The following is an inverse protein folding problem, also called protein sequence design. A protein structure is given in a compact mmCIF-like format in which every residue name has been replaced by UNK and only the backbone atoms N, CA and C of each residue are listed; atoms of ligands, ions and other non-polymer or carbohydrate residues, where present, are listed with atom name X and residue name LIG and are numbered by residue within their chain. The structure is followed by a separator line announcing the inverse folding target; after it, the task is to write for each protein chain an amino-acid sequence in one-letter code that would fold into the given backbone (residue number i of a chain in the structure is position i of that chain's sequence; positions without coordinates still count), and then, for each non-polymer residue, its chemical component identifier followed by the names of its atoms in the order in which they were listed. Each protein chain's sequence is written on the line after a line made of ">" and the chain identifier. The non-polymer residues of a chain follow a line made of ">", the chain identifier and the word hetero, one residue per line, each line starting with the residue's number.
data_IF_298840602287
#
_entry.id   IF_298840602287
#
_cell.length_a   1.000
_cell.length_b   1.000
_cell.length_c   1.000
_cell.angle_alpha   90.00
_cell.angle_beta   90.00
_cell.angle_gamma   90.00
#
_symmetry.space_group_name_H-M   'P 1'
#
loop_
_entity.id
_entity.type
_entity.pdbx_description
1 polymer ?
#
# COMPACT_ATOMS: atom_id res chain seq x y z
N UNK A 1 2.59 28.62 -16.94
CA UNK A 1 1.31 27.81 -16.93
C UNK A 1 1.56 27.91 -14.99
N UNK A 2 0.51 27.41 -14.50
CA UNK A 2 0.11 26.94 -13.24
C UNK A 2 0.12 25.90 -13.41
N UNK A 3 0.74 25.30 -11.65
CA UNK A 3 0.21 24.16 -11.72
C UNK A 3 1.28 22.59 -12.24
N UNK A 4 1.08 21.60 -11.40
CA UNK A 4 2.14 20.76 -12.26
C UNK A 4 2.10 20.52 -13.64
N UNK A 5 3.25 19.23 -14.30
CA UNK A 5 3.39 19.20 -15.59
C UNK A 5 3.05 17.93 -15.78
N UNK A 6 3.06 17.06 -16.70
CA UNK A 6 3.22 16.52 -17.06
C UNK A 6 4.65 15.30 -17.61
N UNK A 7 5.20 16.13 -17.50
CA UNK A 7 6.86 16.21 -17.18
C UNK A 7 7.28 15.92 -16.13
N UNK A 8 6.99 16.71 -14.96
CA UNK A 8 7.11 16.68 -13.73
C UNK A 8 6.36 14.93 -13.09
N UNK A 9 5.29 14.85 -13.31
CA UNK A 9 4.74 13.52 -13.12
C UNK A 9 6.05 12.60 -13.73
N UNK A 10 6.02 12.84 -15.16
CA UNK A 10 6.83 11.37 -15.25
C UNK A 10 8.16 11.23 -14.86
N UNK A 11 8.74 12.42 -14.21
CA UNK A 11 9.83 12.78 -13.50
C UNK A 11 9.73 12.00 -11.95
N UNK A 12 8.71 12.20 -11.43
CA UNK A 12 8.20 11.64 -9.97
C UNK A 12 7.60 10.09 -10.43
N UNK A 13 7.79 9.34 -11.21
CA UNK A 13 7.04 8.30 -12.06
C UNK A 13 8.87 7.50 -12.07
N UNK A 14 9.77 8.02 -12.66
CA UNK A 14 10.79 7.78 -12.65
C UNK A 14 11.66 7.27 -11.64
N UNK A 15 11.34 8.36 -10.42
CA UNK A 15 12.07 8.27 -9.20
C UNK A 15 11.31 7.04 -8.74
N UNK A 16 10.21 6.78 -8.66
CA UNK A 16 9.71 5.61 -7.78
C UNK A 16 9.83 4.54 -8.78
N UNK A 17 10.29 4.39 -9.87
CA UNK A 17 10.94 2.70 -10.34
C UNK A 17 11.91 2.45 -9.86
N UNK A 18 12.87 3.30 -8.65
CA UNK A 18 14.00 3.21 -8.40
C UNK A 18 13.46 2.58 -6.86
N UNK A 19 12.21 2.78 -6.37
CA UNK A 19 11.46 2.90 -4.57
C UNK A 19 10.74 1.53 -4.73
N UNK A 20 10.42 0.96 -3.56
CA UNK A 20 9.25 0.24 -3.24
C UNK A 20 8.16 0.77 -2.59
N UNK A 21 7.60 1.76 -3.29
CA UNK A 21 6.32 2.26 -2.67
C UNK A 21 4.87 2.37 -3.59
N UNK A 22 4.43 1.06 -4.11
CA UNK A 22 3.30 1.19 -4.73
C UNK A 22 2.21 2.01 -4.83
N UNK A 23 1.95 2.41 -3.02
CA UNK A 23 0.65 3.79 -3.24
C UNK A 23 0.65 4.74 -3.77
N UNK A 24 1.98 5.57 -3.92
CA UNK A 24 2.19 6.76 -4.13
C UNK A 24 2.44 6.34 -6.04
N UNK A 25 2.97 5.56 -6.38
CA UNK A 25 2.85 5.00 -7.74
C UNK A 25 1.54 5.22 -8.59
N UNK A 26 0.12 4.52 -7.63
CA UNK A 26 -1.34 4.58 -8.27
C UNK A 26 -1.50 6.08 -8.19
N UNK A 27 -1.16 6.74 -7.14
CA UNK A 27 -1.44 8.27 -6.87
C UNK A 27 -1.25 9.35 -8.05
N UNK A 28 0.16 9.04 -8.40
CA UNK A 28 1.23 9.95 -9.66
C UNK A 28 0.61 9.73 -10.89
N UNK A 29 -0.62 8.23 -11.31
CA UNK A 29 -0.20 7.90 -12.53
C UNK A 29 -2.20 8.87 -12.70
N UNK A 30 -2.87 8.69 -11.27
CA UNK A 30 -4.19 9.74 -11.47
C UNK A 30 -3.43 11.13 -11.88
N UNK A 31 -2.74 11.59 -11.18
CA UNK A 31 -2.61 12.54 -11.74
C UNK A 31 -1.79 13.02 -13.42
N UNK A 32 -1.36 11.82 -13.50
CA UNK A 32 -0.93 11.69 -15.15
C UNK A 32 -2.66 12.21 -16.02
N UNK A 33 -3.60 10.98 -15.27
CA UNK A 33 -4.80 10.75 -16.15
C UNK A 33 -5.83 12.40 -15.78
N UNK A 34 -5.65 13.23 -14.74
CA UNK A 34 -5.90 14.65 -15.13
C UNK A 34 -5.38 15.54 -15.70
N UNK A 35 -3.98 15.36 -16.31
CA UNK A 35 -3.13 16.58 -17.26
C UNK A 35 -3.68 16.11 -18.70
N UNK A 36 -3.64 14.75 -18.54
CA UNK A 36 -3.77 14.40 -20.38
C UNK A 36 -4.48 13.01 -19.93
N UNK A 37 -5.71 13.25 -20.48
CA UNK A 37 -6.93 11.90 -20.61
C UNK A 37 -7.14 11.45 -22.11
N UNK A 38 -7.93 10.21 -22.59
CA UNK A 38 -8.24 10.08 -23.43
C UNK A 38 -7.40 8.85 -24.22
N UNK A 39 -7.57 8.85 -25.67
CA UNK A 39 -6.91 7.67 -26.83
C UNK A 39 -5.52 7.54 -26.40
N UNK A 40 -4.33 6.71 -26.12
CA UNK A 40 -3.00 7.11 -26.02
C UNK A 40 -2.52 7.91 -24.63
N UNK A 41 -3.38 8.64 -23.73
CA UNK A 41 -2.62 9.29 -22.60
C UNK A 41 -1.53 8.26 -21.84
N UNK A 42 -1.62 6.97 -21.50
CA UNK A 42 -0.69 6.17 -20.79
C UNK A 42 0.42 5.76 -22.02
N UNK A 43 -0.01 6.07 -23.22
CA UNK A 43 1.19 5.78 -23.85
C UNK A 43 1.82 7.06 -24.05
N UNK A 44 1.72 8.15 -23.99
CA UNK A 44 2.13 9.61 -23.97
C UNK A 44 2.86 9.59 -22.85
N UNK A 45 2.17 9.12 -21.45
CA UNK A 45 3.42 9.14 -20.26
C UNK A 45 4.24 8.30 -20.00
N UNK A 46 4.35 7.00 -21.04
CA UNK A 46 4.94 6.26 -20.79
C UNK A 46 6.50 6.26 -21.61
N UNK A 47 6.10 7.11 -23.05
CA UNK A 47 6.79 7.87 -23.93
C UNK A 47 8.00 8.92 -23.23
N UNK A 48 7.16 9.78 -22.08
CA UNK A 48 7.98 10.51 -21.36
C UNK A 48 8.51 10.20 -20.37
N UNK A 49 8.16 8.57 -19.57
CA UNK A 49 8.67 8.21 -18.30
C UNK A 49 9.96 7.29 -18.51
N UNK A 50 10.00 6.41 -20.03
CA UNK A 50 10.74 5.12 -20.35
C UNK A 50 11.64 5.66 -21.93
N UNK A 51 11.10 6.99 -22.09
CA UNK A 51 11.86 7.63 -24.07
C UNK A 51 10.94 6.81 -25.03
N UNK A 52 11.58 6.85 -26.11
CA UNK A 52 10.78 6.05 -27.49
C UNK A 52 11.86 5.39 -28.58
N UNK A 53 12.69 4.87 -27.47
CA UNK A 53 13.80 4.09 -28.76
C UNK A 53 13.00 2.86 -28.69
N UNK A 54 13.96 2.28 -30.12
CA UNK A 54 13.00 0.76 -30.45
C UNK A 54 13.47 -0.42 -29.10
N UNK A 55 14.21 -0.01 -27.60
CA UNK A 55 14.64 -0.97 -26.65
C UNK A 55 13.54 -0.23 -25.66
N UNK A 56 12.86 0.73 -25.51
CA UNK A 56 12.38 1.00 -24.07
C UNK A 56 11.23 0.62 -24.04
N UNK A 57 10.69 -0.01 -22.54
CA UNK A 57 9.60 -0.93 -22.33
C UNK A 57 9.71 -0.63 -20.99
N UNK A 58 7.88 -0.70 -21.06
CA UNK A 58 7.15 -0.33 -19.73
C UNK A 58 7.48 -1.21 -19.05
N UNK A 59 7.93 -1.16 -16.94
CA UNK A 59 8.13 -1.96 -16.38
C UNK A 59 6.73 -2.68 -15.80
N UNK A 60 6.61 -3.88 -15.27
CA UNK A 60 5.38 -4.65 -14.98
C UNK A 60 4.74 -3.36 -13.62
N UNK A 61 5.67 -2.79 -13.18
CA UNK A 61 5.23 -2.05 -11.68
C UNK A 61 4.24 -0.72 -12.95
N UNK A 62 4.96 -0.24 -13.31
CA UNK A 62 4.23 1.11 -14.73
C UNK A 62 2.53 0.35 -15.00
N UNK A 63 2.76 -0.55 -15.07
CA UNK A 63 1.69 -1.35 -15.98
C UNK A 63 0.87 -1.72 -15.07
N UNK A 64 0.85 -2.11 -14.07
CA UNK A 64 0.48 -2.76 -12.52
C UNK A 64 -0.46 -1.83 -12.06
N UNK A 65 0.24 -0.29 -11.67
CA UNK A 65 -0.02 0.86 -11.08
C UNK A 65 -1.01 1.42 -12.07
N UNK A 66 -0.67 1.54 -13.74
CA UNK A 66 -1.53 2.38 -14.19
C UNK A 66 -3.07 1.47 -14.32
N UNK A 67 -3.15 0.38 -14.92
CA UNK A 67 -4.43 -0.61 -14.67
C UNK A 67 -5.13 -0.38 -13.01
N UNK A 68 -4.97 -0.16 -11.90
CA UNK A 68 -5.48 0.12 -10.84
C UNK A 68 -5.72 1.49 -10.72
N UNK A 69 -4.96 2.31 -11.10
CA UNK A 69 -5.53 3.95 -11.49
C UNK A 69 -6.53 4.03 -12.00
N UNK A 70 -6.27 3.30 -13.35
CA UNK A 70 -7.64 3.25 -14.32
C UNK A 70 -8.89 2.86 -13.97
N UNK A 71 -8.65 1.26 -13.04
CA UNK A 71 -9.87 0.92 -12.34
C UNK A 71 -10.53 1.96 -11.19
N UNK A 72 -9.53 2.43 -10.65
CA UNK A 72 -10.37 3.18 -9.32
C UNK A 72 -10.53 4.84 -9.24
N UNK A 73 -9.88 5.25 -10.93
CA UNK A 73 -10.25 6.83 -11.38
C UNK A 73 -11.49 7.59 -10.68
N UNK A 74 -12.36 7.13 -11.09
CA UNK A 74 -13.80 7.21 -10.78
C UNK A 74 -14.34 7.65 -9.53
N UNK A 75 -13.91 6.57 -8.53
CA UNK A 75 -14.18 6.13 -7.36
C UNK A 75 -13.40 7.01 -6.19
N UNK A 76 -12.45 6.36 -6.50
CA UNK A 76 -10.86 7.03 -5.95
C UNK A 76 -10.28 8.62 -6.06
N UNK A 77 -10.55 9.11 -6.99
CA UNK A 77 -10.41 10.51 -7.58
C UNK A 77 -11.33 10.97 -8.37
N UNK A 78 -12.54 11.68 -7.54
CA UNK A 78 -13.66 11.97 -8.10
C UNK A 78 -13.57 12.95 -9.02
N UNK A 79 -14.49 13.64 -9.63
CA UNK A 79 -14.31 14.77 -10.78
C UNK A 79 -14.38 15.97 -10.38
N UNK A 80 -14.73 16.25 -8.74
CA UNK A 80 -14.41 17.50 -8.19
C UNK A 80 -13.25 17.60 -8.15
N UNK A 81 -12.30 16.98 -7.64
CA UNK A 81 -10.63 16.62 -6.74
C UNK A 81 -10.07 17.16 -8.30
N UNK A 82 -10.29 16.48 -9.67
CA UNK A 82 -9.52 16.97 -10.92
C UNK A 82 -9.63 18.33 -10.85
N UNK A 83 -10.39 18.67 -11.60
CA UNK A 83 -10.17 20.27 -11.51
C UNK A 83 -9.31 20.76 -10.71
N UNK A 84 -9.79 20.61 -9.53
CA UNK A 84 -8.65 21.80 -8.76
C UNK A 84 -7.39 21.04 -8.44
N UNK A 85 -7.44 20.06 -8.26
CA UNK A 85 -5.71 19.77 -8.19
C UNK A 85 -4.39 19.58 -9.10
N UNK A 86 -5.37 20.04 -10.36
CA UNK A 86 -4.62 20.35 -11.79
C UNK A 86 -3.72 21.42 -11.53
N UNK A 87 -4.22 22.75 -10.78
CA UNK A 87 -3.30 23.73 -10.65
C UNK A 87 -2.41 24.03 -9.13
N UNK A 88 -2.91 22.83 -8.41
CA UNK A 88 -1.80 22.33 -7.52
C UNK A 88 0.33 22.35 -7.98
N UNK A 89 0.87 22.75 -6.81
CA UNK A 89 2.27 22.29 -7.42
C UNK A 89 2.36 20.88 -7.46
N UNK A 90 3.46 20.37 -8.11
CA UNK A 90 3.78 18.79 -8.23
C UNK A 90 3.81 17.96 -6.42
N UNK A 91 4.54 18.32 -5.92
CA UNK A 91 4.08 18.24 -4.50
C UNK A 91 3.25 18.16 -3.45
N UNK A 92 1.87 19.12 -3.77
CA UNK A 92 1.25 19.12 -3.16
C UNK A 92 0.10 18.57 -3.74
N UNK A 93 -0.02 18.50 -5.10
CA UNK A 93 -1.06 17.62 -6.30
C UNK A 93 -0.25 15.92 -5.74
N UNK A 94 0.43 15.54 -5.35
CA UNK A 94 1.13 14.38 -4.80
C UNK A 94 0.66 13.55 -3.61
N UNK A 95 0.41 14.88 -2.72
CA UNK A 95 0.86 14.72 -1.50
C UNK A 95 -1.78 14.58 -1.38
N UNK A 96 -2.15 15.71 -2.41
CA UNK A 96 -3.74 15.47 -2.57
C UNK A 96 -3.85 13.96 -3.32
N UNK A 97 -3.19 13.74 -4.00
CA UNK A 97 -3.26 11.56 -4.63
C UNK A 97 -3.39 11.35 -3.53
N UNK A 98 -2.40 11.26 -3.03
CA UNK A 98 -1.83 9.92 -1.85
C UNK A 98 -2.76 9.96 -0.76
N UNK A 99 -3.27 10.75 -0.05
CA UNK A 99 -4.77 11.51 0.57
C UNK A 99 -5.72 10.41 -0.17
N UNK A 100 -6.38 11.06 -0.93
CA UNK A 100 -7.29 10.87 -1.87
C UNK A 100 -7.46 9.07 -1.79
N UNK A 101 -5.74 8.41 -2.40
CA UNK A 101 -6.10 6.76 -2.25
C UNK A 101 -6.18 6.17 -0.94
N UNK A 102 -5.58 6.83 0.04
CA UNK A 102 -5.77 6.18 1.48
C UNK A 102 -7.25 6.40 2.24
N UNK A 103 -7.97 8.00 1.50
CA UNK A 103 -9.42 8.08 2.08
C UNK A 103 -10.11 6.60 1.54
N UNK A 104 -10.09 6.00 0.51
CA UNK A 104 -10.33 5.13 -0.46
C UNK A 104 -10.68 3.50 -0.12
N UNK A 105 -8.76 3.65 0.40
CA UNK A 105 -8.71 2.67 0.71
C UNK A 105 -9.60 2.71 1.91
N UNK A 106 -9.77 3.71 2.95
CA UNK A 106 -10.15 3.19 3.96
C UNK A 106 -11.58 3.09 3.98
N UNK A 107 -12.14 3.72 3.28
CA UNK A 107 -13.84 3.79 2.51
C UNK A 107 -14.21 2.32 2.09
N UNK A 108 -13.39 1.73 1.56
CA UNK A 108 -13.50 0.05 1.53
C UNK A 108 -12.77 -0.85 2.20
N UNK A 109 -12.11 -0.38 2.93
CA UNK A 109 -11.32 -0.81 4.95
C UNK A 109 -10.89 -2.23 4.15
N UNK A 110 -9.56 -1.83 3.70
CA UNK A 110 -8.55 -2.26 3.10
C UNK A 110 -7.26 -1.53 3.49
N UNK A 111 -6.30 -2.14 3.47
CA UNK A 111 -4.75 -2.00 4.39
C UNK A 111 -3.87 -2.22 3.37
N UNK A 112 -4.12 -3.16 2.25
CA UNK A 112 -2.42 -3.23 1.30
C UNK A 112 -3.26 -3.47 0.27
N UNK A 113 -2.37 -3.03 -0.86
CA UNK A 113 -2.54 -2.97 -2.25
C UNK A 113 -3.41 -4.34 -3.22
N UNK A 114 -3.41 -5.26 -3.17
CA UNK A 114 -3.50 -6.53 -3.18
C UNK A 114 -5.13 -6.33 -3.38
N UNK A 115 -5.54 -6.18 -1.92
CA UNK A 115 -7.15 -6.37 -1.68
C UNK A 115 -7.64 -5.02 -2.04
N UNK A 116 -7.20 -4.04 -2.27
CA UNK A 116 -7.67 -2.69 -2.98
C UNK A 116 -7.92 -2.73 -4.12
N UNK A 117 -6.75 -3.45 -5.21
CA UNK A 117 -6.67 -3.84 -6.84
C UNK A 117 -8.34 -4.41 -6.63
N UNK A 118 -8.82 -5.62 -6.32
CA UNK A 118 -9.74 -6.64 -6.18
C UNK A 118 -11.41 -5.61 -6.33
N UNK A 119 -11.33 -4.83 -5.54
CA UNK A 119 -12.54 -4.15 -4.87
C UNK A 119 -12.53 -2.19 -5.26
N UNK A 120 -11.43 -2.03 -5.67
CA UNK A 120 -11.08 -0.10 -6.07
C UNK A 120 -12.34 0.68 -7.01
N UNK A 121 -13.14 -1.00 -7.57
CA UNK A 121 -14.14 0.07 -8.69
C UNK A 121 -15.33 0.18 -7.70
N UNK A 122 -15.30 0.68 -6.38
CA UNK A 122 -16.32 0.38 -5.58
C UNK A 122 -16.00 1.63 -4.72
N UNK A 123 -17.18 2.74 -4.68
CA UNK A 123 -16.76 3.77 -3.64
C UNK A 123 -16.15 3.70 -2.36
N UNK A 124 -17.16 2.51 -1.66
CA UNK A 124 -16.98 2.09 -0.13
C UNK A 124 -17.51 0.83 -0.37
N UNK A 125 -17.69 0.01 0.51
CA UNK A 125 -18.17 -1.50 1.16
C UNK A 125 -19.46 -1.50 1.13
N UNK A 126 -20.29 0.03 1.56
CA UNK A 126 -21.45 -0.37 1.29
C UNK A 126 -22.26 -0.35 -0.40
N UNK A 127 -21.32 0.34 -1.39
CA UNK A 127 -21.41 0.40 -2.96
C UNK A 127 -21.37 -1.10 -2.97
N UNK A 128 -20.56 -1.62 -2.68
CA UNK A 128 -20.51 -3.21 -3.23
C UNK A 128 -21.77 -4.01 -3.34
N UNK A 129 -21.97 -4.77 -4.67
CA UNK A 129 -22.92 -5.93 -4.50
C UNK A 129 -23.19 -6.52 -3.12
N UNK A 130 -23.85 -6.74 -2.26
CA UNK A 130 -24.04 -7.40 -1.04
C UNK A 130 -23.25 -8.71 -1.50
N UNK A 131 -22.61 -9.42 -0.76
CA UNK A 131 -21.72 -10.48 -1.84
C UNK A 131 -23.02 -11.05 -0.52
N UNK A 132 -23.42 -12.31 -1.61
CA UNK A 132 -24.38 -13.55 -1.37
C UNK A 132 -23.82 -13.92 -0.04
N UNK A 133 -24.26 -14.07 0.99
CA UNK A 133 -23.99 -14.51 2.30
C UNK A 133 -23.13 -16.11 2.03
N UNK A 134 -22.38 -15.65 1.89
CA UNK A 134 -21.03 -17.34 2.24
C UNK A 134 -21.74 -17.47 3.28
N UNK A 135 -22.25 -18.33 4.22
CA UNK A 135 -22.80 -18.53 5.53
C UNK A 135 -21.44 -18.34 6.32
N UNK A 136 -21.78 -18.03 7.59
CA UNK A 136 -20.55 -17.56 8.68
C UNK A 136 -19.75 -19.37 8.25
N UNK A 137 -18.91 -18.78 7.54
CA UNK A 137 -17.35 -19.34 8.24
C UNK A 137 -17.22 -19.93 9.88
N UNK A 138 -16.96 -20.75 9.98
CA UNK A 138 -17.21 -21.02 11.77
C UNK A 138 -15.90 -20.68 11.94
N UNK A 139 -16.30 -19.87 13.11
CA UNK A 139 -14.89 -19.69 14.35
C UNK A 139 -14.13 -21.16 14.73
N UNK A 140 -13.91 -21.39 13.96
CA UNK A 140 -12.46 -22.64 14.46
C UNK A 140 -11.93 -21.73 15.41
N UNK A 141 -12.13 -22.80 16.70
CA UNK A 141 -12.05 -22.64 17.59
C UNK A 141 -10.81 -23.35 18.46
N UNK A 142 -9.80 -22.74 18.41
CA UNK A 142 -8.43 -23.43 18.73
C UNK A 142 -8.39 -24.63 19.31
N UNK A 143 -7.72 -25.93 19.07
CA UNK A 143 -7.06 -26.89 19.88
C UNK A 143 -6.32 -28.13 18.73
N UNK A 144 -5.35 -28.64 18.85
CA UNK A 144 -4.23 -28.34 19.79
C UNK A 144 -2.94 -28.70 18.87
N UNK A 145 -1.51 -28.23 19.37
CA UNK A 145 -0.51 -29.17 19.10
C UNK A 145 -0.01 -29.97 18.53
N UNK A 146 0.69 -30.42 17.51
CA UNK A 146 1.61 -31.88 17.54
C UNK A 146 2.60 -31.16 18.27
N UNK A 147 2.83 -31.95 19.60
CA UNK A 147 4.24 -32.49 19.99
C UNK A 147 5.08 -32.94 18.82
N UNK A 148 6.21 -32.09 18.36
CA UNK A 148 7.44 -32.36 17.49
C UNK A 148 8.31 -32.23 17.94
N UNK A 149 9.17 -33.17 18.81
CA UNK A 149 10.62 -33.29 19.66
C UNK A 149 11.20 -32.75 18.53
N UNK A 150 12.06 -31.55 19.40
CA UNK A 150 13.72 -31.39 19.31
C UNK A 150 14.34 -32.34 19.16
N UNK A 151 14.55 -32.78 17.29
CA UNK A 151 15.97 -33.62 17.38
C UNK A 151 16.98 -32.96 17.08
N UNK A 152 17.78 -33.16 18.07
CA UNK A 152 19.44 -32.29 17.82
C UNK A 152 20.09 -32.74 16.98
N UNK A 153 19.98 -32.82 15.86
CA UNK A 153 20.84 -33.14 14.55
C UNK A 153 21.23 -31.85 13.77
N UNK A 154 21.85 -30.80 13.89
CA UNK A 154 21.62 -29.77 12.94
C UNK A 154 21.53 -29.79 11.30
N UNK A 155 20.69 -30.12 10.59
CA UNK A 155 20.60 -29.89 8.95
C UNK A 155 18.87 -29.80 8.44
N UNK A 156 18.58 -28.82 8.83
CA UNK A 156 17.17 -28.75 7.29
C UNK A 156 17.12 -27.26 7.32
N UNK A 157 16.80 -26.87 6.23
CA UNK A 157 16.82 -25.50 5.62
C UNK A 157 15.73 -24.65 6.48
N UNK A 158 16.21 -23.58 6.95
CA UNK A 158 15.08 -22.07 7.19
C UNK A 158 15.04 -22.23 6.02
N UNK A 159 13.69 -22.24 5.69
CA UNK A 159 12.51 -20.94 4.85
C UNK A 159 13.24 -19.31 4.91
N UNK A 160 14.04 -19.29 3.99
CA UNK A 160 14.09 -17.50 3.74
C UNK A 160 12.74 -16.55 3.93
N UNK A 161 12.66 -15.81 5.06
CA UNK A 161 11.76 -14.53 4.53
C UNK A 161 10.91 -14.13 5.31
N UNK A 162 10.43 -14.94 6.77
CA UNK A 162 9.82 -14.33 7.73
C UNK A 162 10.47 -13.09 8.76
N UNK A 163 10.24 -12.04 7.86
CA UNK A 163 10.54 -10.77 9.15
C UNK A 163 9.64 -10.37 10.17
N UNK A 164 10.21 -11.25 11.17
CA UNK A 164 8.98 -10.92 12.58
C UNK A 164 8.92 -9.99 13.34
N UNK A 165 9.94 -8.46 13.02
CA UNK A 165 9.47 -7.74 13.21
C UNK A 165 8.79 -6.86 12.57
N UNK A 166 8.55 -6.96 11.04
CA UNK A 166 7.54 -6.45 10.64
C UNK A 166 6.26 -7.21 10.92
N UNK A 167 6.16 -8.48 11.23
CA UNK A 167 4.38 -9.14 11.85
C UNK A 167 4.40 -8.45 12.41
N UNK A 168 5.31 -8.07 13.87
CA UNK A 168 5.03 -7.74 15.02
C UNK A 168 4.22 -6.39 14.91
N UNK A 169 5.14 -5.56 13.88
CA UNK A 169 4.62 -4.23 13.65
C UNK A 169 3.23 -4.10 13.05
N UNK A 170 2.70 -5.05 12.24
CA UNK A 170 1.81 -4.88 11.76
C UNK A 170 -0.13 -5.28 12.55
N UNK A 171 0.70 -6.62 13.83
CA UNK A 171 0.02 -6.82 14.82
C UNK A 171 -0.15 -5.69 15.57
N UNK A 172 0.59 -4.77 16.44
CA UNK A 172 0.80 -3.90 17.39
C UNK A 172 0.02 -2.24 16.25
N UNK A 173 0.04 -2.28 15.31
CA UNK A 173 -0.96 -1.55 14.08
C UNK A 173 -2.64 -1.43 14.30
N UNK A 174 -2.94 -3.00 14.58
CA UNK A 174 -4.60 -3.13 14.68
C UNK A 174 -5.13 -2.83 16.38
N UNK A 175 -4.12 -2.61 17.01
CA UNK A 175 -4.96 -2.31 18.47
C UNK A 175 -5.53 -1.42 18.35
N UNK A 176 -6.76 -1.76 19.53
CA UNK A 176 -7.28 -0.10 19.87
C UNK A 176 -6.24 0.78 20.75
N UNK A 177 -6.47 2.27 20.46
CA UNK A 177 -5.43 2.86 21.63
C UNK A 177 -5.16 2.15 23.37
N UNK A 178 -6.24 1.58 23.97
CA UNK A 178 -6.12 0.87 25.05
C UNK A 178 -5.53 -0.15 25.19
N UNK A 179 -5.82 -0.98 24.41
CA UNK A 179 -5.08 -2.85 23.48
C UNK A 179 -3.51 -1.63 23.50
N UNK A 180 -3.03 -0.77 22.81
CA UNK A 180 -1.64 -0.49 22.46
C UNK A 180 -1.20 0.37 23.68
N UNK A 181 -1.80 1.02 24.60
CA UNK A 181 -0.84 1.14 25.87
C UNK A 181 -0.60 0.46 26.96
N UNK A 182 -1.59 -0.62 26.87
CA UNK A 182 -1.38 -2.05 27.27
C UNK A 182 0.10 -2.86 27.26
N UNK A 183 0.16 -3.05 25.88
CA UNK A 183 0.92 -3.48 25.00
C UNK A 183 2.44 -3.15 25.60
N UNK A 184 2.51 -1.65 25.37
CA UNK A 184 3.68 -0.58 25.79
C UNK A 184 3.96 -0.47 27.25
N UNK A 185 3.38 -0.50 27.66
CA UNK A 185 3.34 -0.89 28.97
C UNK A 185 4.25 -2.11 29.74
N UNK A 186 3.46 -3.32 29.22
CA UNK A 186 4.15 -4.49 29.37
C UNK A 186 5.89 -4.06 28.84
N UNK A 187 5.94 -3.88 27.11
CA UNK A 187 7.19 -4.04 26.75
C UNK A 187 8.63 -3.05 27.79
N UNK A 188 7.88 -1.79 27.79
CA UNK A 188 8.80 -1.01 28.86
C UNK A 188 8.91 -2.04 30.22
N UNK A 189 8.59 -2.35 30.87
CA UNK A 189 8.60 -3.15 32.07
C UNK A 189 9.45 -4.30 31.74
N UNK A 190 9.35 -5.25 30.29
CA UNK A 190 10.04 -6.37 29.90
C UNK A 190 12.12 -5.81 29.52
N UNK A 191 11.50 -4.61 29.06
CA UNK A 191 12.97 -3.81 28.39
C UNK A 191 13.63 -3.15 29.94
N UNK A 192 12.87 -2.46 30.56
CA UNK A 192 13.61 -2.42 31.89
C UNK A 192 14.35 -3.75 32.60
N UNK A 193 13.26 -4.98 32.60
CA UNK A 193 13.98 -5.66 33.55
C UNK A 193 15.09 -6.50 33.03
N UNK A 194 15.24 -6.28 31.38
CA UNK A 194 16.22 -6.86 30.84
C UNK A 194 17.49 -6.15 30.74
N UNK A 195 17.54 -4.68 30.87
CA UNK A 195 18.28 -3.88 31.50
C UNK A 195 19.23 -3.76 32.57
N UNK A 196 18.19 -3.91 33.45
CA UNK A 196 18.14 -4.35 34.70
C UNK A 196 19.53 -5.37 35.16
N UNK A 197 18.90 -6.44 34.20
CA UNK A 197 19.60 -7.89 34.48
C UNK A 197 20.90 -7.37 33.82
N UNK A 198 21.13 -7.05 32.69
CA UNK A 198 22.39 -6.72 32.00
C UNK A 198 23.58 -5.54 32.93
N UNK A 199 23.02 -5.29 33.74
CA UNK A 199 23.58 -4.19 34.24
C UNK A 199 24.32 -4.44 35.54
N UNK A 200 23.77 -5.88 36.45
CA UNK A 200 23.86 -7.05 37.18
C UNK A 200 24.74 -8.11 36.60
N UNK A 201 24.70 -8.34 35.21
CA UNK A 201 26.16 -9.28 34.76
C UNK A 201 27.29 -8.66 33.94
N UNK A 202 27.31 -7.21 34.31
CA UNK A 202 29.14 -6.88 34.08
C UNK A 202 29.15 -6.13 35.19
#
# INVERSE_FOLDING_TARGET
>A
MSGYTLAGVAGRIRDLENKTNGAYYVGVCWLAMCRDSGKGAKKRLADKVFGVDKGAKETSTFRNAWRIAEKAFSEGFPAAHRKAVVELALDEAIDFAVKALEAHKTALKVTNMKDYEDICKYASVETMPAKAEAEPEPETETAPEPEGDVDADGKEDAKEGVDVVANIKVALSTLTLEQAMEVAGWLAQHINAASEGLAKAA
#
